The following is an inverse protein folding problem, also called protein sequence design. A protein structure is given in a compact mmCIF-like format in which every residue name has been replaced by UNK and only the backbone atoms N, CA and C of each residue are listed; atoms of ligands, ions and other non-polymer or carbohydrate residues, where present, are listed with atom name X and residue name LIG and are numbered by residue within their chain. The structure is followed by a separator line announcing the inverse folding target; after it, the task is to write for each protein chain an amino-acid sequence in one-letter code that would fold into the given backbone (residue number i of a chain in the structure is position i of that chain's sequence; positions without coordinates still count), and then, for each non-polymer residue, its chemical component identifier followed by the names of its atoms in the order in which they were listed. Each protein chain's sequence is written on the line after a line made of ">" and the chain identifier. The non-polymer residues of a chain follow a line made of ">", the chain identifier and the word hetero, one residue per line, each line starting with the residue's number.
data_IF_089734114127
#
_entry.id   IF_089734114127
#
_cell.length_a   1.000
_cell.length_b   1.000
_cell.length_c   1.000
_cell.angle_alpha   90.00
_cell.angle_beta   90.00
_cell.angle_gamma   90.00
#
_symmetry.space_group_name_H-M   'P 1'
#
loop_
_entity.id
_entity.type
_entity.pdbx_description
1 polymer ?
#
# COMPACT_ATOMS: atom_id res chain seq x y z
N UNK A 1 -16.87 0.31 31.28
CA UNK A 1 -17.36 2.10 30.96
C UNK A 1 -17.74 2.30 29.09
N UNK A 2 -18.33 2.88 28.97
CA UNK A 2 -18.32 3.60 27.30
C UNK A 2 -19.18 4.81 27.52
N UNK A 3 -18.61 5.67 26.67
CA UNK A 3 -18.62 7.22 26.55
C UNK A 3 -19.93 7.57 25.49
N UNK A 4 -20.91 8.38 25.23
CA UNK A 4 -21.63 9.03 23.72
C UNK A 4 -20.70 10.40 23.75
N UNK A 5 -20.33 10.74 22.62
CA UNK A 5 -19.72 12.08 22.67
C UNK A 5 -20.91 12.64 21.33
N UNK A 6 -20.97 13.69 21.34
CA UNK A 6 -22.08 14.83 20.85
C UNK A 6 -21.50 14.09 18.89
N UNK A 7 -22.35 14.23 18.24
CA UNK A 7 -22.80 14.16 16.90
C UNK A 7 -21.43 15.45 16.26
N UNK A 8 -21.44 16.99 16.95
CA UNK A 8 -21.06 17.69 16.42
C UNK A 8 -19.84 18.02 17.34
N UNK A 9 -19.05 17.08 17.88
CA UNK A 9 -18.13 17.72 18.68
C UNK A 9 -16.74 17.84 17.43
N UNK A 10 -16.30 18.84 17.57
CA UNK A 10 -15.03 19.36 16.49
C UNK A 10 -14.04 18.97 16.95
N UNK A 11 -13.85 18.69 18.09
CA UNK A 11 -12.06 17.74 18.45
C UNK A 11 -12.50 17.33 19.63
N UNK A 12 -11.82 16.55 19.86
CA UNK A 12 -11.04 15.73 21.67
C UNK A 12 -9.68 16.85 21.71
N UNK A 13 -9.53 17.67 23.00
CA UNK A 13 -8.62 18.57 22.95
C UNK A 13 -7.64 17.51 24.33
N UNK A 14 -6.49 18.49 24.91
CA UNK A 14 -5.22 17.92 25.37
C UNK A 14 -5.70 17.23 26.37
N UNK A 15 -5.25 16.39 26.61
CA UNK A 15 -5.56 15.05 27.64
C UNK A 15 -6.80 14.87 28.21
N UNK A 16 -7.93 15.06 27.63
CA UNK A 16 -9.32 15.14 27.76
C UNK A 16 -9.64 13.78 27.83
N UNK A 17 -9.00 12.33 28.01
CA UNK A 17 -9.45 11.12 28.42
C UNK A 17 -7.93 11.11 29.13
N UNK A 18 -7.17 11.31 29.77
CA UNK A 18 -5.93 11.23 30.01
C UNK A 18 -6.14 10.37 31.56
N UNK A 19 -5.83 8.77 31.35
CA UNK A 19 -5.63 8.02 32.61
C UNK A 19 -7.15 7.63 33.21
N UNK A 20 -7.81 7.31 32.16
CA UNK A 20 -9.14 7.11 31.96
C UNK A 20 -9.29 5.39 32.67
N UNK A 21 -9.25 4.70 33.79
CA UNK A 21 -9.08 4.08 34.31
C UNK A 21 -10.26 3.26 33.86
N UNK A 22 -11.73 3.40 33.67
CA UNK A 22 -12.80 2.74 33.34
C UNK A 22 -13.35 2.86 31.93
N UNK A 23 -12.76 3.36 31.00
CA UNK A 23 -13.54 3.92 29.63
C UNK A 23 -12.88 2.62 28.59
N UNK A 24 -13.45 1.81 28.42
CA UNK A 24 -13.18 0.35 27.69
C UNK A 24 -13.78 0.60 26.59
N UNK A 25 -14.44 0.98 25.70
CA UNK A 25 -14.19 1.66 24.76
C UNK A 25 -14.84 3.17 24.14
N UNK A 26 -14.67 3.72 23.32
CA UNK A 26 -15.09 4.60 22.56
C UNK A 26 -15.14 5.11 20.96
N UNK A 27 -16.72 5.60 20.84
CA UNK A 27 -17.19 5.72 19.37
C UNK A 27 -16.33 7.08 19.55
N UNK A 28 -15.54 7.85 18.39
CA UNK A 28 -14.86 9.53 18.16
C UNK A 28 -16.29 9.91 16.83
N UNK A 29 -16.95 10.78 16.76
CA UNK A 29 -18.11 11.10 15.68
C UNK A 29 -16.92 11.73 14.78
N UNK A 30 -17.78 11.57 13.38
CA UNK A 30 -17.58 11.85 12.07
C UNK A 30 -17.37 13.56 12.04
N UNK A 31 -17.89 14.56 13.10
CA UNK A 31 -17.44 15.39 12.54
C UNK A 31 -15.89 16.14 13.45
N UNK A 32 -15.31 15.44 14.16
CA UNK A 32 -13.71 15.20 15.04
C UNK A 32 -13.17 15.86 13.94
N UNK A 33 -12.32 16.89 13.93
CA UNK A 33 -11.15 16.87 12.93
C UNK A 33 -9.71 17.38 13.82
N UNK A 34 -9.95 16.95 15.23
CA UNK A 34 -8.33 16.91 15.59
C UNK A 34 -8.74 15.86 16.98
N UNK A 35 -7.68 14.84 17.39
CA UNK A 35 -7.49 14.16 18.34
C UNK A 35 -5.91 14.84 19.03
N UNK A 36 -6.19 15.52 20.34
CA UNK A 36 -4.85 16.52 20.91
C UNK A 36 -3.94 15.41 21.39
N UNK A 37 -2.58 16.11 21.34
CA UNK A 37 -1.98 15.73 22.17
C UNK A 37 -2.08 14.77 23.79
N UNK A 38 -1.97 13.47 23.71
CA UNK A 38 -1.92 13.01 25.08
C UNK A 38 -3.72 12.45 25.24
N UNK A 39 -4.68 12.85 24.53
CA UNK A 39 -5.71 12.97 24.85
C UNK A 39 -6.24 11.38 25.53
N UNK A 40 -5.87 10.00 24.83
CA UNK A 40 -5.92 9.09 25.15
C UNK A 40 -4.91 8.55 25.98
N UNK A 41 -3.90 9.17 26.54
CA UNK A 41 -2.68 8.67 27.22
C UNK A 41 -2.76 7.73 28.18
N UNK A 42 -2.76 6.61 28.54
CA UNK A 42 -2.61 5.66 29.45
C UNK A 42 -4.00 5.18 29.73
N UNK A 43 -4.77 5.16 29.19
CA UNK A 43 -5.93 4.49 29.27
C UNK A 43 -6.27 3.04 29.31
N UNK A 44 -5.27 2.33 30.33
CA UNK A 44 -4.76 1.02 30.27
C UNK A 44 -6.09 -0.33 30.05
N UNK A 45 -6.85 -0.23 29.89
CA UNK A 45 -8.41 -0.50 29.94
C UNK A 45 -9.42 -0.82 28.95
N UNK A 46 -8.64 0.42 27.85
CA UNK A 46 -9.75 1.02 26.38
C UNK A 46 -8.84 -0.43 25.40
N UNK A 47 -10.19 -0.94 25.54
CA UNK A 47 -10.03 -2.32 24.38
C UNK A 47 -10.39 -1.99 23.01
N UNK A 48 -11.11 -0.72 22.49
CA UNK A 48 -11.28 -0.24 21.19
C UNK A 48 -11.63 1.02 20.98
N UNK A 49 -11.30 1.52 19.79
CA UNK A 49 -11.81 2.78 19.86
C UNK A 49 -12.24 3.19 18.04
N UNK A 50 -12.79 3.49 17.65
CA UNK A 50 -13.82 3.65 16.44
C UNK A 50 -13.80 5.25 16.22
N UNK A 51 -13.26 5.62 14.73
CA UNK A 51 -12.89 6.90 14.57
C UNK A 51 -14.01 6.93 13.57
N UNK A 52 -14.87 7.54 13.63
CA UNK A 52 -15.78 7.90 12.40
C UNK A 52 -15.69 9.32 11.39
N UNK A 53 -14.77 9.79 11.84
CA UNK A 53 -14.36 10.99 10.69
C UNK A 53 -13.22 10.72 10.05
N UNK A 54 -12.69 11.98 9.70
CA UNK A 54 -11.13 11.52 9.32
C UNK A 54 -10.17 12.68 10.10
N UNK A 55 -9.64 12.45 11.69
CA UNK A 55 -9.11 13.73 12.39
C UNK A 55 -7.56 13.45 12.06
N UNK A 56 -6.98 15.26 12.14
CA UNK A 56 -5.81 15.12 12.39
C UNK A 56 -5.30 14.17 13.86
N UNK A 57 -4.56 13.24 13.85
CA UNK A 57 -4.18 12.58 15.51
C UNK A 57 -2.88 12.91 15.44
N UNK A 58 -2.75 14.08 16.67
CA UNK A 58 -1.22 14.73 17.40
C UNK A 58 -0.12 13.57 17.81
N UNK A 59 0.44 14.27 18.00
CA UNK A 59 2.08 13.99 18.76
C UNK A 59 1.41 13.22 19.72
N UNK A 60 2.02 12.07 20.65
CA UNK A 60 1.49 11.59 21.44
C UNK A 60 0.33 11.15 22.25
N UNK A 61 -0.77 10.94 20.97
CA UNK A 61 -2.42 10.86 21.43
C UNK A 61 -2.84 9.63 22.31
N UNK A 62 -2.06 8.90 21.62
CA UNK A 62 -2.78 7.47 22.07
C UNK A 62 -1.18 5.81 22.54
N UNK A 63 -0.79 7.24 23.50
CA UNK A 63 0.63 6.57 24.55
C UNK A 63 0.03 4.85 25.27
N UNK A 64 1.03 4.30 25.77
CA UNK A 64 0.47 3.02 26.46
C UNK A 64 -0.86 2.61 26.40
N UNK A 65 -1.87 2.56 25.51
CA UNK A 65 -2.94 1.56 25.37
C UNK A 65 -2.77 -0.03 25.63
N UNK A 66 -2.50 -0.42 26.61
CA UNK A 66 -2.10 -1.69 26.67
C UNK A 66 -3.04 -2.93 26.71
N UNK A 67 -4.58 -2.36 26.77
CA UNK A 67 -5.48 -3.33 26.18
C UNK A 67 -6.17 -3.37 25.21
N UNK A 68 -5.38 -2.16 24.16
CA UNK A 68 -6.32 -1.82 23.07
C UNK A 68 -5.80 -2.86 22.29
N UNK A 69 -7.20 -3.90 21.69
CA UNK A 69 -7.02 -4.79 20.76
C UNK A 69 -7.56 -4.32 19.18
N UNK A 70 -8.38 -3.32 19.33
CA UNK A 70 -8.49 -2.97 17.81
C UNK A 70 -8.71 -0.86 17.77
N UNK A 71 -8.05 -0.56 17.16
CA UNK A 71 -8.04 0.60 16.65
C UNK A 71 -9.00 0.71 15.06
N UNK A 72 -10.17 0.91 15.02
CA UNK A 72 -10.65 1.11 13.38
C UNK A 72 -10.87 2.63 12.89
N UNK A 73 -10.62 2.86 11.87
CA UNK A 73 -10.54 3.96 11.13
C UNK A 73 -11.37 3.96 9.88
N UNK A 74 -12.55 3.23 9.80
CA UNK A 74 -13.43 3.83 8.25
C UNK A 74 -13.31 4.60 7.32
N UNK A 75 -13.05 5.51 7.97
CA UNK A 75 -12.75 6.70 7.11
C UNK A 75 -11.19 6.97 6.88
N UNK A 76 -10.34 6.82 7.44
CA UNK A 76 -9.42 6.69 7.31
C UNK A 76 -9.04 7.79 8.50
N UNK A 77 -7.44 8.28 8.75
CA UNK A 77 -7.00 10.11 9.53
C UNK A 77 -6.71 10.72 8.25
N UNK A 78 -6.28 11.99 8.70
CA UNK A 78 -5.77 12.85 7.77
C UNK A 78 -4.30 13.45 8.41
N UNK A 79 -4.00 12.88 9.24
CA UNK A 79 -2.48 12.87 9.94
C UNK A 79 -1.93 11.73 10.85
N UNK A 80 -1.31 11.02 10.94
CA UNK A 80 -0.60 10.51 12.33
C UNK A 80 0.77 11.25 12.77
N UNK A 81 0.78 11.98 13.82
CA UNK A 81 2.11 12.81 14.62
C UNK A 81 2.92 11.65 14.86
N UNK A 82 4.17 12.51 15.80
CA UNK A 82 4.97 11.77 15.66
C UNK A 82 4.71 10.94 16.90
N UNK A 83 5.00 9.56 17.41
CA UNK A 83 4.22 8.79 18.44
C UNK A 83 3.03 8.86 18.34
N UNK A 84 2.36 8.92 17.85
CA UNK A 84 0.57 9.07 18.07
C UNK A 84 0.11 7.82 18.90
N UNK A 85 0.81 6.81 17.97
CA UNK A 85 0.00 5.33 18.79
C UNK A 85 1.77 4.42 19.21
N UNK A 86 1.52 4.76 20.42
CA UNK A 86 2.89 4.32 20.93
C UNK A 86 2.70 3.18 22.15
N UNK A 87 3.40 2.17 22.16
CA UNK A 87 3.29 0.96 23.07
C UNK A 87 1.97 0.35 23.40
N UNK A 88 1.33 0.76 22.11
CA UNK A 88 -0.01 -0.45 22.31
C UNK A 88 -0.20 -1.67 21.79
N UNK A 89 0.56 -2.05 22.93
CA UNK A 89 1.35 -3.46 22.84
C UNK A 89 0.23 -4.81 22.71
N UNK A 90 -0.97 -4.27 22.41
CA UNK A 90 -1.90 -5.26 21.99
C UNK A 90 -2.58 -5.36 20.61
N UNK A 91 -2.01 -4.41 19.94
CA UNK A 91 -2.74 -3.26 18.69
C UNK A 91 -2.30 -4.50 17.34
N UNK A 92 -3.56 -5.26 17.18
CA UNK A 92 -2.77 -6.63 15.93
C UNK A 92 -2.87 -6.23 15.18
N UNK A 93 -3.77 -4.92 14.23
CA UNK A 93 -3.67 -4.64 12.86
C UNK A 93 -3.57 -2.79 12.52
N UNK A 94 -3.05 -2.32 11.81
CA UNK A 94 -3.23 -1.03 11.48
C UNK A 94 -4.16 -0.75 10.10
N UNK A 95 -4.28 0.40 9.28
CA UNK A 95 -4.88 0.63 8.18
C UNK A 95 -4.12 2.00 7.55
N UNK A 96 -3.42 1.74 6.49
CA UNK A 96 -2.97 2.84 5.90
C UNK A 96 -3.75 3.34 5.09
N UNK A 97 -4.70 4.25 4.76
CA UNK A 97 -6.09 4.62 4.33
C UNK A 97 -5.67 5.26 2.66
N UNK A 98 -6.82 5.21 2.05
CA UNK A 98 -6.85 5.67 0.89
C UNK A 98 -5.98 7.30 0.42
N UNK A 99 -6.83 7.99 1.78
CA UNK A 99 -6.06 9.28 1.52
C UNK A 99 -5.71 9.80 2.63
N UNK A 100 -4.33 10.17 3.26
CA UNK A 100 -3.54 11.09 4.75
C UNK A 100 -2.42 12.01 3.75
N UNK A 101 -2.49 12.56 4.70
CA UNK A 101 -1.27 14.00 4.32
C UNK A 101 -0.11 13.56 4.75
N UNK A 102 0.16 12.48 5.93
CA UNK A 102 1.68 12.45 6.59
C UNK A 102 1.74 11.61 7.65
N UNK A 103 2.28 10.49 7.93
CA UNK A 103 2.79 9.61 9.02
C UNK A 103 3.88 9.75 9.60
N UNK A 104 3.71 10.16 10.41
CA UNK A 104 5.46 11.53 11.60
C UNK A 104 6.50 9.91 11.44
N UNK A 105 7.88 10.15 11.93
CA UNK A 105 8.33 9.39 12.62
C UNK A 105 8.25 8.75 13.74
N UNK A 106 7.99 7.60 14.11
CA UNK A 106 8.02 6.48 15.19
C UNK A 106 6.27 6.78 15.33
N UNK A 107 5.79 6.84 14.71
CA UNK A 107 3.83 7.32 14.71
C UNK A 107 3.41 6.06 15.43
N UNK A 108 4.25 4.82 15.20
CA UNK A 108 3.58 3.49 15.53
C UNK A 108 4.18 3.12 16.48
N UNK A 109 4.95 3.45 17.16
CA UNK A 109 6.53 3.13 18.35
C UNK A 109 5.95 1.96 19.34
N UNK A 110 6.94 0.90 19.47
CA UNK A 110 6.50 0.00 20.28
C UNK A 110 5.43 -1.23 20.10
N UNK A 111 4.69 -0.82 19.37
CA UNK A 111 3.61 -1.54 19.09
C UNK A 111 4.04 -3.21 18.68
N UNK A 112 4.31 -4.14 19.92
CA UNK A 112 4.94 -5.39 19.73
C UNK A 112 3.65 -6.20 19.79
N UNK A 113 2.76 -5.76 19.50
CA UNK A 113 1.45 -6.49 19.12
C UNK A 113 0.87 -6.10 17.62
N UNK A 114 1.32 -5.85 16.78
CA UNK A 114 1.29 -5.21 15.29
C UNK A 114 1.62 -6.46 14.78
N UNK A 115 0.69 -7.79 13.69
CA UNK A 115 1.09 -7.94 12.92
C UNK A 115 1.10 -7.78 11.41
N UNK A 116 -0.29 -7.16 11.65
CA UNK A 116 -0.55 -6.81 10.23
C UNK A 116 -0.36 -5.41 10.05
N UNK A 117 -0.32 -5.30 8.28
CA UNK A 117 -0.55 -3.76 8.24
C UNK A 117 -0.98 -3.71 6.62
N UNK A 118 -2.49 -3.02 6.64
CA UNK A 118 -3.12 -3.41 5.48
C UNK A 118 -2.97 -1.43 4.67
N UNK A 119 -2.84 -1.31 3.52
CA UNK A 119 -2.27 -0.29 2.37
C UNK A 119 -3.82 -0.44 1.60
N UNK A 120 -4.15 0.92 1.47
CA UNK A 120 -5.34 1.66 0.95
C UNK A 120 -5.58 2.62 0.09
N UNK A 121 -4.11 3.07 -0.17
CA UNK A 121 -3.63 4.22 -0.89
C UNK A 121 -3.32 3.53 -2.24
N UNK A 122 -4.25 4.41 -3.17
CA UNK A 122 -3.50 3.79 -4.51
C UNK A 122 -2.16 4.94 -4.67
N UNK A 123 -2.30 6.29 -4.68
CA UNK A 123 -0.42 7.37 -4.56
C UNK A 123 0.40 6.73 -3.94
N UNK A 124 1.47 6.85 -4.50
CA UNK A 124 2.72 7.21 -4.09
C UNK A 124 3.21 7.76 -2.90
N UNK A 125 3.10 7.15 -1.05
CA UNK A 125 2.87 7.89 -0.31
C UNK A 125 4.65 7.75 0.50
N UNK A 126 5.67 7.64 -0.53
CA UNK A 126 7.31 7.37 0.38
C UNK A 126 7.87 8.59 0.65
N UNK A 127 7.83 10.14 0.08
CA UNK A 127 7.65 11.28 0.78
C UNK A 127 6.24 11.58 1.98
N UNK A 128 5.05 10.96 2.20
CA UNK A 128 4.14 10.82 3.72
C UNK A 128 4.72 9.88 4.19
N UNK A 129 5.24 8.83 4.64
CA UNK A 129 5.16 7.93 5.64
C UNK A 129 7.02 8.00 5.82
N UNK A 130 6.98 8.46 7.04
CA UNK A 130 8.48 8.44 7.75
C UNK A 130 9.30 6.82 7.33
N UNK A 131 10.50 6.52 6.94
CA UNK A 131 10.73 4.98 7.03
C UNK A 131 11.17 5.37 8.27
N UNK A 132 10.98 5.96 9.42
CA UNK A 132 11.16 5.58 10.45
C UNK A 132 9.67 5.52 11.40
N UNK A 133 8.64 5.28 10.84
CA UNK A 133 6.91 4.95 11.14
C UNK A 133 6.90 4.02 12.49
N UNK A 134 7.64 3.10 11.79
CA UNK A 134 7.63 1.69 12.70
C UNK A 134 8.61 1.09 13.52
N UNK A 135 9.48 2.11 13.93
CA UNK A 135 10.83 2.19 14.86
C UNK A 135 10.50 1.23 16.28
N UNK A 136 11.28 0.05 16.25
CA UNK A 136 11.02 -0.45 17.84
C UNK A 136 9.67 -1.58 17.73
N UNK A 137 8.79 -1.76 16.30
CA UNK A 137 7.59 -2.25 16.11
C UNK A 137 8.16 -3.48 15.08
N UNK A 138 8.71 -4.31 15.66
CA UNK A 138 9.35 -5.68 15.23
C UNK A 138 8.60 -6.57 14.69
N UNK A 139 7.08 -6.82 15.34
CA UNK A 139 5.74 -7.55 14.95
C UNK A 139 5.61 -8.27 13.66
N UNK A 140 5.76 -6.99 12.89
CA UNK A 140 4.86 -6.84 12.08
C UNK A 140 5.53 -7.89 10.78
N UNK A 141 4.81 -8.98 10.84
CA UNK A 141 5.07 -9.77 9.35
C UNK A 141 4.08 -10.53 8.16
N UNK A 142 2.81 -9.42 7.95
CA UNK A 142 2.08 -9.31 7.07
C UNK A 142 1.77 -8.52 6.96
N UNK A 143 2.07 -8.01 5.06
CA UNK A 143 1.49 -6.55 4.71
C UNK A 143 0.38 -6.86 3.45
N UNK A 144 -0.76 -6.24 3.42
CA UNK A 144 -2.06 -6.44 2.93
C UNK A 144 -2.24 -5.11 2.14
N UNK A 145 -1.55 -5.21 0.65
CA UNK A 145 -2.13 -4.25 -0.17
C UNK A 145 -3.12 -4.44 -0.84
N UNK A 146 -4.28 -3.83 -0.11
CA UNK A 146 -5.55 -3.23 -1.13
C UNK A 146 -5.64 -3.02 -2.12
N UNK A 147 -4.44 -1.43 -2.72
CA UNK A 147 -4.46 -0.90 -3.92
C UNK A 147 -2.86 -0.81 -4.10
N UNK A 148 -2.31 0.21 -5.16
CA UNK A 148 -1.15 -0.04 -5.61
C UNK A 148 -0.13 1.25 -5.01
N UNK A 149 -0.35 1.17 -3.80
CA UNK A 149 0.57 2.23 -3.01
C UNK A 149 1.92 1.48 -2.44
N UNK A 150 2.84 1.04 -3.24
CA UNK A 150 3.30 0.23 -2.87
C UNK A 150 5.01 0.57 -1.48
N UNK A 151 4.70 1.63 -1.19
CA UNK A 151 5.76 2.65 -0.65
C UNK A 151 6.27 1.31 0.56
N UNK A 152 5.52 0.88 1.55
CA UNK A 152 6.30 -0.41 2.69
C UNK A 152 6.98 -1.13 2.30
N UNK A 153 7.01 -1.94 0.91
CA UNK A 153 7.97 -2.82 0.71
C UNK A 153 9.13 -2.11 0.69
N UNK A 154 9.04 -0.94 0.34
CA UNK A 154 10.99 -0.77 -0.16
C UNK A 154 11.24 0.38 1.53
N UNK A 155 10.81 -0.34 2.63
CA UNK A 155 11.21 0.26 4.45
C UNK A 155 12.40 -1.14 4.64
N UNK A 156 13.84 -0.91 4.88
CA UNK A 156 14.49 -1.38 5.15
C UNK A 156 13.90 -2.00 6.51
N UNK A 157 13.10 -1.64 7.45
CA UNK A 157 12.74 -2.41 8.58
C UNK A 157 12.03 -3.44 8.60
N UNK A 158 11.12 -3.61 7.54
CA UNK A 158 10.57 -4.50 7.14
C UNK A 158 11.02 -6.20 6.72
N UNK A 159 12.26 -5.52 5.85
CA UNK A 159 13.26 -6.83 4.99
C UNK A 159 13.04 -8.31 5.84
N UNK A 160 13.13 -8.33 7.50
CA UNK A 160 13.84 -9.07 8.00
C UNK A 160 12.79 -10.09 8.74
N UNK A 161 11.28 -9.08 8.76
CA UNK A 161 10.16 -9.76 9.45
C UNK A 161 9.40 -9.96 8.85
N UNK A 162 8.96 -9.26 7.66
CA UNK A 162 7.70 -10.02 6.89
C UNK A 162 8.34 -11.36 6.33
N UNK A 163 6.65 -12.11 6.32
CA UNK A 163 7.17 -13.79 6.40
C UNK A 163 5.89 -13.44 4.86
N UNK A 164 4.94 -12.93 5.05
CA UNK A 164 3.68 -13.05 3.93
C UNK A 164 3.42 -11.39 3.35
N UNK A 165 2.72 -11.27 2.35
CA UNK A 165 2.91 -10.18 1.23
C UNK A 165 1.08 -10.93 0.92
N UNK A 166 0.26 -10.23 0.63
CA UNK A 166 -0.85 -10.23 -0.16
C UNK A 166 -0.99 -9.30 -0.74
N UNK A 167 -1.58 -9.54 -1.97
CA UNK A 167 -2.31 -8.40 -3.00
C UNK A 167 -3.61 -8.92 -2.84
N UNK A 168 -4.57 -7.98 -2.85
CA UNK A 168 -6.26 -7.79 -2.91
C UNK A 168 -6.44 -6.54 -3.53
N UNK A 169 -6.51 -6.71 -4.86
CA UNK A 169 -6.88 -5.00 -5.61
C UNK A 169 -8.41 -4.95 -5.49
N UNK A 170 -9.01 -5.72 -4.76
CA UNK A 170 -11.01 -5.52 -4.75
C UNK A 170 -11.57 -4.22 -4.56
N UNK A 171 -10.75 -3.36 -4.31
CA UNK A 171 -11.01 -1.76 -4.09
C UNK A 171 -10.47 -0.85 -5.06
N UNK A 172 -9.27 -1.69 -6.34
CA UNK A 172 -9.29 -1.02 -7.87
C UNK A 172 -10.68 -0.81 -8.18
N UNK A 173 -11.71 -0.17 -8.40
CA UNK A 173 -12.63 0.43 -9.52
C UNK A 173 -11.72 1.01 -10.71
N UNK A 174 -12.06 0.40 -11.60
CA UNK A 174 -11.29 0.61 -13.15
C UNK A 174 -11.14 1.72 -13.54
N UNK A 175 -11.33 2.93 -13.12
CA UNK A 175 -11.89 4.69 -12.94
C UNK A 175 -10.01 4.85 -12.32
N UNK A 176 -9.82 4.27 -11.41
CA UNK A 176 -8.10 4.72 -11.02
C UNK A 176 -6.99 4.00 -11.25
N UNK A 177 -7.02 3.37 -11.89
CA UNK A 177 -5.66 2.48 -12.81
C UNK A 177 -4.48 4.04 -13.12
N UNK A 178 -3.29 3.64 -12.02
CA UNK A 178 -2.19 4.25 -12.82
C UNK A 178 -1.60 3.60 -13.86
N UNK A 179 -1.75 4.87 -14.84
CA UNK A 179 -1.68 3.39 -16.52
C UNK A 179 -0.52 3.43 -16.47
N UNK A 180 0.21 3.16 -15.76
CA UNK A 180 1.91 3.30 -16.06
C UNK A 180 2.35 2.35 -15.78
N UNK A 181 1.94 1.56 -14.17
CA UNK A 181 2.21 0.90 -13.69
C UNK A 181 1.58 -0.95 -14.08
N UNK A 182 2.22 -1.69 -14.84
CA UNK A 182 1.94 -3.15 -15.21
C UNK A 182 2.44 -3.24 -14.59
N UNK A 183 3.76 -3.80 -13.36
CA UNK A 183 4.47 -4.76 -13.00
C UNK A 183 3.88 -4.56 -11.79
N UNK A 184 3.59 -5.88 -10.71
CA UNK A 184 3.56 -5.66 -9.04
C UNK A 184 5.34 -5.47 -9.01
N UNK A 185 5.54 -4.87 -7.50
CA UNK A 185 6.68 -4.42 -7.23
C UNK A 185 7.66 -6.12 -6.78
N UNK A 186 8.89 -5.88 -6.89
CA UNK A 186 9.48 -6.79 -6.52
C UNK A 186 9.62 -7.35 -5.00
N UNK A 187 9.56 -8.50 -4.68
CA UNK A 187 9.47 -9.12 -2.96
C UNK A 187 11.08 -9.27 -2.62
N UNK A 188 11.82 -9.76 -3.61
CA UNK A 188 13.12 -10.28 -3.67
C UNK A 188 13.99 -9.81 -2.56
N UNK A 189 14.00 -8.98 -1.87
CA UNK A 189 14.63 -8.58 -0.67
C UNK A 189 13.96 -8.78 0.48
N UNK A 190 12.95 -9.26 0.75
CA UNK A 190 12.45 -9.85 1.84
C UNK A 190 13.41 -11.12 2.26
N UNK A 191 14.10 -11.38 3.34
CA UNK A 191 14.74 -12.38 3.65
C UNK A 191 14.21 -13.72 4.02
N UNK A 192 13.18 -13.47 4.69
CA UNK A 192 12.14 -14.36 5.81
C UNK A 192 10.79 -14.59 4.71
N UNK A 193 10.71 -14.03 3.49
CA UNK A 193 9.46 -14.26 3.06
C UNK A 193 9.01 -15.68 2.57
N UNK A 194 7.90 -15.97 2.90
CA UNK A 194 7.17 -17.41 2.81
C UNK A 194 5.87 -17.61 2.17
N UNK A 195 4.78 -16.79 2.39
CA UNK A 195 3.80 -16.73 1.58
C UNK A 195 3.43 -15.36 0.50
N UNK A 196 3.05 -15.98 -0.59
CA UNK A 196 2.56 -14.74 -1.33
C UNK A 196 1.45 -15.17 -2.00
N UNK A 197 0.36 -13.97 -1.60
CA UNK A 197 -1.02 -13.91 -1.75
C UNK A 197 -1.44 -13.06 -3.25
N UNK A 198 -2.01 -13.62 -4.22
CA UNK A 198 -2.39 -12.79 -5.21
C UNK A 198 -3.84 -12.73 -5.88
N UNK A 199 -4.73 -12.01 -5.14
CA UNK A 199 -6.13 -12.07 -5.65
C UNK A 199 -6.77 -10.26 -6.38
N UNK A 200 -7.58 -10.53 -7.53
CA UNK A 200 -7.83 -9.43 -8.43
C UNK A 200 -6.80 -8.64 -9.22
N UNK A 201 -5.57 -9.20 -9.14
CA UNK A 201 -4.54 -9.03 -9.90
C UNK A 201 -4.19 -8.73 -11.22
N UNK A 202 -5.60 -9.44 -11.98
CA UNK A 202 -5.94 -9.39 -13.55
C UNK A 202 -5.08 -9.00 -14.59
N UNK A 203 -5.12 -6.81 -14.28
CA UNK A 203 -4.43 -6.51 -15.00
C UNK A 203 -2.74 -6.40 -14.75
N UNK A 204 -2.27 -7.29 -14.03
CA UNK A 204 -0.58 -7.02 -13.53
C UNK A 204 -0.11 -8.57 -13.96
N UNK A 205 0.99 -8.17 -14.14
CA UNK A 205 2.19 -8.87 -14.92
C UNK A 205 3.28 -9.20 -13.27
N UNK A 206 3.62 -9.96 -13.11
CA UNK A 206 4.68 -10.67 -12.06
C UNK A 206 5.81 -10.71 -13.16
N UNK A 207 7.27 -9.74 -12.25
CA UNK A 207 8.11 -9.07 -13.07
C UNK A 207 8.97 -10.57 -12.78
N UNK A 208 10.40 -10.60 -13.80
CA UNK A 208 11.12 -11.02 -13.19
C UNK A 208 12.01 -10.93 -12.51
N UNK A 209 12.51 -12.03 -11.36
CA UNK A 209 13.11 -11.94 -9.94
C UNK A 209 11.83 -11.19 -8.77
N UNK A 210 10.68 -11.46 -9.16
CA UNK A 210 10.06 -11.29 -8.27
C UNK A 210 10.16 -11.85 -6.88
N UNK A 211 10.19 -12.86 -6.42
CA UNK A 211 10.76 -13.25 -5.28
C UNK A 211 11.76 -14.24 -4.98
N UNK A 212 12.05 -14.39 -4.19
CA UNK A 212 13.08 -15.01 -3.33
C UNK A 212 12.76 -15.80 -2.20
N UNK A 213 12.83 -16.97 -1.76
CA UNK A 213 12.87 -17.43 -0.42
C UNK A 213 13.06 -19.23 -0.55
N UNK A 214 13.01 -19.93 0.76
CA UNK A 214 13.28 -21.20 1.09
C UNK A 214 11.84 -21.77 1.28
N UNK A 215 10.78 -22.52 1.04
CA UNK A 215 9.90 -22.73 0.99
C UNK A 215 8.68 -22.32 1.23
N UNK A 216 8.44 -21.14 -0.30
CA UNK A 216 7.44 -20.88 -0.77
C UNK A 216 6.46 -21.46 -1.15
N UNK A 217 5.32 -20.87 -0.67
CA UNK A 217 3.86 -21.06 -1.00
C UNK A 217 3.38 -19.57 -2.20
N UNK A 218 2.67 -20.23 -2.74
CA UNK A 218 2.42 -18.68 -4.21
C UNK A 218 0.88 -19.01 -4.23
N UNK A 219 0.27 -18.59 -4.22
CA UNK A 219 -1.01 -18.66 -4.44
C UNK A 219 -1.93 -16.96 -5.26
N UNK A 220 -2.30 -17.52 -6.30
CA UNK A 220 -3.09 -16.89 -7.23
C UNK A 220 -4.37 -17.43 -7.52
N UNK A 221 -5.16 -16.10 -7.08
CA UNK A 221 -6.32 -16.84 -6.75
C UNK A 221 -7.49 -16.37 -7.96
N UNK A 222 -6.82 -15.47 -9.13
CA UNK A 222 -7.80 -15.00 -10.31
C UNK A 222 -7.03 -15.35 -11.52
N UNK A 223 -7.09 -14.02 -12.18
CA UNK A 223 -6.17 -14.21 -13.74
C UNK A 223 -5.16 -13.31 -13.22
N UNK A 224 -3.86 -12.88 -14.21
CA UNK A 224 -2.83 -12.44 -14.04
C UNK A 224 -2.71 -11.95 -15.44
N UNK A 225 -2.15 -10.43 -15.96
CA UNK A 225 -1.68 -10.67 -17.16
C UNK A 225 -0.29 -11.39 -17.75
N UNK A 226 0.69 -11.35 -16.81
CA UNK A 226 1.46 -12.22 -17.42
C UNK A 226 2.57 -12.32 -16.37
N UNK A 227 3.10 -13.70 -16.06
CA UNK A 227 4.28 -13.72 -15.40
C UNK A 227 5.61 -14.18 -16.01
N UNK A 228 6.56 -13.34 -15.83
CA UNK A 228 7.60 -13.33 -16.70
C UNK A 228 9.10 -14.52 -16.06
N UNK A 229 9.77 -14.67 -17.44
CA UNK A 229 10.38 -15.98 -17.34
C UNK A 229 11.17 -16.75 -16.23
N UNK A 230 11.78 -15.63 -15.36
CA UNK A 230 12.82 -15.67 -14.38
C UNK A 230 11.99 -15.11 -13.02
N UNK A 231 10.69 -15.06 -12.81
CA UNK A 231 9.83 -14.35 -11.96
C UNK A 231 10.33 -15.14 -10.24
N UNK A 232 10.28 -16.27 -10.67
CA UNK A 232 10.28 -17.81 -9.64
C UNK A 232 11.81 -17.97 -9.24
N UNK A 233 12.63 -17.51 -10.02
CA UNK A 233 14.17 -18.08 -10.24
C UNK A 233 14.69 -18.20 -8.44
N UNK A 234 14.39 -17.71 -7.82
CA UNK A 234 15.48 -17.45 -6.79
C UNK A 234 14.04 -17.99 -5.41
N UNK A 235 13.34 -19.24 -5.75
CA UNK A 235 12.17 -19.72 -5.16
C UNK A 235 12.36 -20.97 -5.11
N UNK A 236 12.62 -21.61 -3.71
CA UNK A 236 12.22 -23.33 -3.44
C UNK A 236 10.88 -23.58 -3.45
N UNK A 237 9.45 -23.58 -3.86
CA UNK A 237 8.13 -23.58 -4.02
C UNK A 237 7.70 -25.11 -3.66
N UNK A 238 7.11 -25.13 -2.08
CA UNK A 238 6.71 -26.09 -1.76
C UNK A 238 5.02 -25.95 -1.88
N UNK A 239 4.53 -24.95 -2.29
CA UNK A 239 3.04 -24.68 -3.30
C UNK A 239 2.79 -23.76 -4.01
N UNK A 240 2.15 -24.37 -5.49
CA UNK A 240 2.00 -23.21 -6.58
C UNK A 240 0.56 -23.23 -6.58
N UNK A 241 -0.50 -22.58 -6.50
CA UNK A 241 -2.09 -22.68 -6.51
C UNK A 241 -2.44 -21.40 -7.58
N UNK A 242 -2.67 -21.72 -9.00
CA UNK A 242 -2.75 -20.76 -9.86
C UNK A 242 -4.82 -21.06 -9.81
N UNK A 243 -5.71 -20.49 -9.65
CA UNK A 243 -6.88 -20.36 -10.21
C UNK A 243 -7.71 -19.56 -10.96
N UNK A 244 -6.73 -19.14 -11.83
CA UNK A 244 -7.44 -18.11 -13.17
C UNK A 244 -7.88 -19.00 -14.19
N UNK A 245 -7.80 -18.58 -15.51
CA UNK A 245 -8.22 -19.20 -16.58
C UNK A 245 -7.44 -18.73 -17.81
N UNK A 246 -6.73 -17.74 -17.71
CA UNK A 246 -5.86 -17.25 -18.80
C UNK A 246 -4.64 -17.80 -18.81
N UNK A 247 -4.17 -18.12 -20.23
CA UNK A 247 -3.10 -18.91 -20.28
C UNK A 247 -1.97 -18.26 -20.17
N UNK A 248 -1.03 -19.22 -18.79
CA UNK A 248 0.65 -18.98 -18.63
C UNK A 248 1.55 -19.41 -19.63
N UNK A 249 1.87 -18.83 -20.21
CA UNK A 249 2.67 -19.07 -21.44
C UNK A 249 4.50 -19.08 -20.84
N UNK A 250 5.00 -19.06 -21.32
CA UNK A 250 6.49 -19.32 -20.71
C UNK A 250 6.94 -19.86 -20.06
N UNK A 251 8.44 -19.99 -19.93
CA UNK A 251 9.05 -20.78 -18.55
C UNK A 251 8.85 -20.42 -17.25
N UNK A 252 8.19 -19.34 -16.34
CA UNK A 252 8.36 -18.78 -15.55
C UNK A 252 7.81 -19.88 -14.32
N UNK A 253 7.49 -20.98 -14.42
CA UNK A 253 7.54 -22.12 -13.43
C UNK A 253 8.56 -22.89 -13.30
N UNK A 254 9.01 -23.43 -14.82
CA UNK A 254 9.97 -24.14 -14.99
C UNK A 254 10.97 -24.06 -14.46
N UNK A 255 11.43 -22.70 -14.56
CA UNK A 255 12.81 -22.40 -13.71
C UNK A 255 12.53 -21.81 -11.98
N UNK A 256 11.57 -22.07 -11.54
CA UNK A 256 11.45 -22.54 -10.33
C UNK A 256 11.76 -23.15 -9.41
N UNK A 257 12.81 -23.66 -8.22
CA UNK A 257 13.68 -24.78 -7.67
C UNK A 257 12.52 -25.73 -7.17
N UNK A 258 11.86 -26.53 -7.13
CA UNK A 258 11.37 -28.11 -6.70
C UNK A 258 10.42 -27.45 -6.37
N UNK A 259 9.35 -27.36 -7.34
CA UNK A 259 7.65 -27.45 -7.05
C UNK A 259 7.38 -28.39 -6.45
N UNK A 260 6.72 -28.44 -5.39
CA UNK A 260 6.85 -29.85 -5.19
C UNK A 260 4.53 -30.02 -5.10
N UNK A 261 3.94 -29.40 -4.63
CA UNK A 261 2.77 -28.94 -4.65
C UNK A 261 2.30 -28.08 -5.83
N UNK A 262 1.97 -28.29 -7.35
CA UNK A 262 1.16 -27.96 -7.89
C UNK A 262 -0.28 -27.81 -8.31
N UNK A 263 -0.96 -26.75 -7.59
CA UNK A 263 -2.42 -26.90 -7.91
C UNK A 263 -2.98 -25.60 -9.26
N UNK A 264 -3.46 -26.19 -9.99
CA UNK A 264 -4.22 -25.92 -10.71
C UNK A 264 -5.74 -25.90 -11.16
N UNK A 265 -6.84 -24.34 -10.98
CA UNK A 265 -8.11 -24.39 -11.07
C UNK A 265 -9.01 -25.51 -11.96
N UNK A 266 -9.97 -25.87 -11.67
CA UNK A 266 -10.51 -26.64 -12.79
C UNK A 266 -10.96 -26.19 -14.03
N UNK A 267 -11.33 -24.65 -13.97
CA UNK A 267 -11.75 -23.44 -15.09
C UNK A 267 -10.64 -23.30 -16.14
N UNK A 268 -9.26 -23.47 -15.68
CA UNK A 268 -7.88 -23.63 -16.29
C UNK A 268 -8.57 -24.75 -17.77
N UNK A 269 -8.27 -24.43 -18.61
CA UNK A 269 -8.24 -25.02 -20.28
C UNK A 269 -7.01 -25.60 -20.52
N UNK A 270 -5.93 -25.16 -20.46
CA UNK A 270 -4.69 -25.39 -21.09
C UNK A 270 -3.85 -26.43 -20.57
N UNK A 271 -3.21 -27.46 -20.98
CA UNK A 271 -2.23 -29.14 -20.45
C UNK A 271 -1.05 -28.43 -19.64
N UNK A 272 -0.74 -27.00 -20.01
CA UNK A 272 0.80 -26.57 -19.31
C UNK A 272 0.21 -25.21 -18.60
N UNK A 273 1.17 -25.27 -17.48
CA UNK A 273 1.34 -23.88 -17.34
C UNK A 273 2.80 -23.57 -16.71
N UNK A 274 3.44 -22.08 -17.04
CA UNK A 274 4.74 -21.98 -17.40
C UNK A 274 6.14 -22.50 -17.34
N UNK A 275 5.42 -23.68 -18.17
CA UNK A 275 6.70 -23.99 -18.80
C UNK A 275 6.33 -25.92 -18.16
N UNK A 276 5.31 -25.78 -17.01
CA UNK A 276 5.00 -27.61 -16.08
C UNK A 276 3.84 -27.83 -17.16
N UNK A 277 4.40 -29.52 -17.24
CA UNK A 277 3.01 -30.35 -17.74
C UNK A 277 2.13 -30.38 -16.71
N UNK A 278 0.32 -30.14 -16.95
CA UNK A 278 -0.29 -30.40 -15.66
C UNK A 278 -1.02 -32.06 -16.12
N UNK A 279 -0.75 -32.91 -14.91
CA UNK A 279 -0.98 -34.20 -14.92
C UNK A 279 -2.49 -34.27 -14.50
N UNK A 280 -3.43 -33.72 -15.19
CA UNK A 280 -4.40 -34.12 -15.09
C UNK A 280 -4.73 -35.47 -15.27
N UNK A 281 -5.12 -36.03 -13.90
CA UNK A 281 -5.46 -38.01 -13.64
C UNK A 281 -6.67 -38.16 -15.20
N UNK A 282 -6.41 -39.25 -16.04
CA UNK A 282 -6.90 -39.59 -17.55
C UNK A 282 -8.12 -39.17 -16.95
N UNK A 283 -9.11 -38.10 -17.66
CA UNK A 283 -11.05 -38.76 -18.08
C UNK A 283 -11.05 -39.52 -18.26
N UNK A 284 -11.45 -40.94 -17.32
CA UNK A 284 -11.97 -42.11 -18.23
C UNK A 284 -12.39 -41.98 -19.19
N UNK A 285 -11.77 -43.01 -20.11
CA UNK A 285 -11.94 -43.10 -21.17
C UNK A 285 -13.36 -43.44 -21.72
N UNK A 286 -14.37 -42.95 -22.78
CA UNK A 286 -15.55 -43.06 -23.08
C UNK A 286 -15.89 -44.59 -23.68
N UNK A 287 -16.59 -45.28 -22.57
CA UNK A 287 -16.30 -46.42 -22.55
C UNK A 287 -17.09 -47.16 -23.83
N UNK A 288 -16.17 -47.62 -24.85
CA UNK A 288 -16.61 -48.21 -26.08
C UNK A 288 -17.71 -49.30 -26.00
N UNK A 289 -18.70 -49.27 -26.82
CA UNK A 289 -19.66 -49.78 -26.84
C UNK A 289 -19.29 -51.20 -27.35
N UNK A 290 -20.25 -52.12 -25.87
CA UNK A 290 -19.57 -53.62 -25.74
C UNK A 290 -19.95 -54.19 -27.06
N UNK A 291 -19.29 -55.23 -28.10
CA UNK A 291 -19.59 -55.47 -28.86
C UNK A 291 -20.20 -57.02 -28.40
N UNK A 292 -22.02 -57.09 -28.16
CA UNK A 292 -22.46 -58.35 -27.76
C UNK A 292 -22.34 -59.03 -29.14
N UNK A 293 -22.13 -60.12 -28.96
CA UNK A 293 -21.59 -61.69 -29.97
C UNK A 293 -22.90 -62.58 -30.13
N UNK A 294 -23.43 -62.33 -31.02
CA UNK A 294 -24.81 -63.45 -31.15
C UNK A 294 -24.79 -63.71 -33.15
N UNK A 295 -25.09 -64.85 -33.07
CA UNK A 295 -25.45 -65.19 -34.76
C UNK A 295 -26.69 -65.02 -35.23
N UNK A 296 -27.13 -64.65 -36.19
CA UNK A 296 -27.77 -65.52 -37.38
C UNK A 296 -27.88 -64.51 -38.50
N UNK A 297 -27.32 -64.20 -39.98
CA UNK A 297 -28.06 -65.34 -41.00
C UNK A 297 -29.17 -64.53 -41.23
N UNK A 298 -29.30 -64.76 -42.41
CA UNK A 298 -30.49 -64.57 -43.84
C UNK A 298 -31.28 -63.21 -43.72
N UNK A 299 -31.01 -62.91 -45.29
CA UNK A 299 -31.72 -62.49 -46.29
C UNK A 299 -32.20 -60.76 -46.44
N UNK A 300 -31.89 -60.23 -47.82
CA UNK A 300 -32.76 -59.56 -48.48
C UNK A 300 -33.27 -58.11 -48.36
N UNK A 301 -33.07 -57.36 -49.41
CA UNK A 301 -34.29 -55.99 -49.64
C UNK A 301 -34.97 -55.03 -48.65
N UNK A 302 -35.10 -53.99 -49.16
CA UNK A 302 -35.01 -52.90 -50.37
C UNK A 302 -35.42 -51.89 -49.81
N UNK A 303 -35.05 -50.84 -50.91
CA UNK A 303 -36.01 -49.95 -50.74
C UNK A 303 -36.99 -48.99 -49.92
N UNK A 304 -36.10 -47.36 -49.21
CA UNK A 304 -37.07 -46.37 -50.11
C UNK A 304 -38.06 -45.82 -49.22
N UNK A 305 -37.87 -44.25 -48.91
CA UNK A 305 -38.80 -43.15 -47.99
C UNK A 305 -38.82 -43.68 -47.31
N UNK A 306 -39.99 -42.25 -46.58
CA UNK A 306 -39.99 -41.19 -46.67
C UNK A 306 -40.36 -40.49 -45.45
N UNK A 307 -40.16 -38.79 -45.64
CA UNK A 307 -41.22 -37.87 -45.03
C UNK A 307 -41.73 -37.95 -43.60
N UNK A 308 -41.78 -36.81 -42.88
CA UNK A 308 -42.95 -35.84 -42.39
C UNK A 308 -43.33 -37.09 -40.91
N UNK A 309 -44.30 -36.07 -40.31
CA UNK A 309 -44.19 -34.64 -39.47
C UNK A 309 -45.01 -34.57 -38.32
N UNK A 310 -44.50 -33.80 -37.22
CA UNK A 310 -44.98 -32.94 -36.57
C UNK A 310 -46.35 -33.12 -35.39
N UNK A 311 -46.83 -32.05 -35.15
CA UNK A 311 -47.47 -32.12 -34.38
C UNK A 311 -47.47 -32.01 -32.87
N UNK A 312 -47.66 -31.38 -31.58
CA UNK A 312 -48.55 -30.88 -30.53
C UNK A 312 -48.98 -32.16 -29.39
N UNK A 313 -48.60 -32.12 -28.09
CA UNK A 313 -49.07 -31.03 -27.25
C UNK A 313 -48.92 -31.22 -26.00
N UNK A 314 -48.41 -30.26 -24.88
CA UNK A 314 -49.66 -29.30 -24.03
C UNK A 314 -49.66 -30.83 -22.60
N UNK A 315 -50.01 -29.29 -21.89
CA UNK A 315 -50.12 -30.37 -20.50
C UNK A 315 -49.27 -30.91 -19.69
N UNK A 316 -49.19 -30.25 -17.81
CA UNK A 316 -49.50 -29.91 -17.03
C UNK A 316 -49.09 -28.55 -16.27
N UNK A 317 -49.86 -27.67 -15.70
CA UNK A 317 -50.72 -27.31 -14.18
C UNK A 317 -49.88 -27.54 -13.66
N UNK A 318 -49.69 -27.02 -12.70
CA UNK A 318 -50.42 -25.97 -11.35
C UNK A 318 -50.57 -27.74 -10.05
N UNK A 319 -50.32 -27.00 -9.10
CA UNK A 319 -50.94 -26.31 -8.12
C UNK A 319 -49.63 -25.64 -6.77
N UNK A 320 -49.16 -24.37 -6.23
CA UNK A 320 -49.99 -23.82 -5.73
C UNK A 320 -50.17 -24.71 -3.83
N UNK A 321 -50.15 -23.79 -2.87
CA UNK A 321 -50.22 -22.39 -2.42
C UNK A 321 -49.56 -23.20 -1.05
N UNK A 322 -49.04 -21.67 0.02
CA UNK A 322 -49.71 -19.79 -0.06
C UNK A 322 -49.12 -19.03 1.12
N UNK A 323 -48.42 -18.15 0.56
CA UNK A 323 -48.87 -16.93 1.06
C UNK A 323 -48.80 -16.51 2.87
N UNK A 324 -48.71 -15.04 3.18
CA UNK A 324 -48.94 -13.62 2.54
C UNK A 324 -48.08 -12.61 3.26
N UNK A 325 -47.42 -11.84 2.42
CA UNK A 325 -48.01 -10.51 2.57
C UNK A 325 -48.27 -9.71 4.01
N UNK A 326 -47.93 -7.86 3.95
CA UNK A 326 -48.30 -6.92 3.23
C UNK A 326 -47.53 -5.64 4.60
N UNK A 327 -47.41 -4.94 3.32
CA UNK A 327 -47.79 -3.91 2.37
C UNK A 327 -47.25 -2.08 2.18
N UNK A 328 -46.92 -0.97 1.75
CA UNK A 328 -46.17 -0.16 1.42
C UNK A 328 -47.55 0.74 0.35
N UNK A 329 -47.07 2.54 0.52
CA UNK A 329 -46.18 3.32 1.11
C UNK A 329 -46.90 4.09 2.10
N UNK A 330 -47.35 5.38 1.58
CA UNK A 330 -47.47 6.83 0.61
C UNK A 330 -46.23 7.35 1.02
N UNK A 331 -46.21 8.65 0.69
CA UNK A 331 -45.28 9.99 0.76
C UNK A 331 -46.07 11.18 0.70
N UNK A 332 -44.97 12.24 0.45
CA UNK A 332 -45.10 14.01 1.22
C UNK A 332 -45.87 15.15 2.36
N UNK A 333 -45.29 16.14 2.20
CA UNK A 333 -45.68 17.47 2.59
C UNK A 333 -44.48 18.28 2.24
N UNK A 334 -44.52 19.37 1.94
CA UNK A 334 -43.71 20.91 2.36
C UNK A 334 -44.26 21.74 3.27
N UNK A 335 -43.23 22.30 3.90
CA UNK A 335 -43.21 23.99 4.77
C UNK A 335 -41.87 23.90 5.05
N UNK A 336 -41.18 24.79 4.46
CA UNK A 336 -40.91 26.05 5.61
C UNK A 336 -41.61 27.05 5.93
N UNK A 337 -40.88 27.47 7.47
CA UNK A 337 -40.69 29.41 7.18
C UNK A 337 -39.69 29.95 8.09
N UNK A 338 -39.84 31.10 7.62
CA UNK A 338 -39.20 32.25 8.47
C UNK A 338 -37.87 31.97 9.89
N UNK A 339 -36.91 33.00 8.89
CA UNK A 339 -35.92 34.30 9.33
C UNK A 339 -36.40 34.44 11.06
N UNK A 340 -35.12 34.52 11.89
CA UNK A 340 -35.48 35.22 13.48
C UNK A 340 -34.29 35.81 13.34
N UNK A 341 -34.10 36.99 12.91
CA UNK A 341 -32.85 37.98 12.85
C UNK A 341 -32.85 38.90 14.56
N UNK A 342 -32.87 38.92 15.80
CA UNK A 342 -32.85 39.45 16.79
C UNK A 342 -31.56 39.16 17.89
N UNK A 343 -31.03 40.14 18.21
CA UNK A 343 -29.79 40.59 19.29
C UNK A 343 -29.48 40.94 20.81
N UNK A 344 -28.37 40.08 21.08
CA UNK A 344 -27.36 40.88 21.80
C UNK A 344 -27.53 40.24 23.96
N UNK A 345 -26.66 40.52 24.50
CA UNK A 345 -26.17 39.90 25.84
C UNK A 345 -26.30 38.38 26.01
N UNK A 346 -24.94 38.05 27.09
CA UNK A 346 -24.73 39.02 28.00
C UNK A 346 -23.20 39.09 27.97
N UNK A 347 -22.42 40.03 28.50
CA UNK A 347 -21.26 39.84 29.51
C UNK A 347 -21.60 39.00 30.54
N UNK A 348 -20.83 37.90 31.24
CA UNK A 348 -20.30 37.72 32.46
C UNK A 348 -18.96 37.97 33.03
N UNK A 349 -18.11 38.92 32.87
CA UNK A 349 -16.98 39.14 33.65
C UNK A 349 -16.75 38.61 34.62
N UNK A 350 -16.03 37.60 35.18
CA UNK A 350 -15.97 37.10 36.52
C UNK A 350 -14.30 37.40 37.30
N UNK A 351 -13.62 38.37 38.06
CA UNK A 351 -12.37 38.95 38.66
C UNK A 351 -11.90 37.40 39.13
N UNK A 352 -11.07 37.93 39.19
CA UNK A 352 -9.34 37.16 40.36
C UNK A 352 -9.71 37.00 41.75
N UNK A 353 -9.14 35.94 42.44
CA UNK A 353 -9.14 36.08 43.64
C UNK A 353 -8.21 35.00 43.50
N UNK A 354 -6.55 35.25 44.10
CA UNK A 354 -5.76 34.34 44.72
C UNK A 354 -5.82 34.70 46.25
N UNK A 355 -5.61 33.53 47.04
CA UNK A 355 -4.89 33.17 47.86
C UNK A 355 -4.96 31.70 48.57
N UNK A 356 -4.13 30.43 48.26
CA UNK A 356 -3.95 29.65 49.46
C UNK A 356 -2.40 28.82 49.49
N UNK A 357 -1.21 30.06 49.79
CA UNK A 357 -0.11 29.09 50.07
C UNK A 357 0.10 28.34 51.30
N UNK A 358 0.83 27.03 50.30
CA UNK A 358 1.51 26.40 51.44
C UNK A 358 2.69 25.77 51.28
N UNK A 359 3.76 26.36 51.50
CA UNK A 359 4.72 26.20 51.05
C UNK A 359 5.16 24.75 51.36
N UNK A 360 6.20 24.15 50.79
CA UNK A 360 7.02 22.87 51.25
C UNK A 360 7.85 22.30 50.44
N UNK A 361 9.39 22.58 50.75
CA UNK A 361 9.94 21.69 50.05
C UNK A 361 10.74 22.75 48.61
N UNK A 362 12.13 23.75 49.04
CA UNK A 362 13.03 24.13 47.58
C UNK A 362 14.39 23.48 48.23
N UNK A 363 14.42 22.30 47.24
CA UNK A 363 16.04 22.28 46.76
C UNK A 363 16.29 21.70 45.78
N UNK A 364 17.31 22.64 45.00
CA UNK A 364 18.85 22.51 43.80
C UNK A 364 17.28 22.49 42.30
N UNK A 365 17.59 23.33 41.83
CA UNK A 365 17.84 23.20 40.38
C UNK A 365 18.74 24.31 39.89
N UNK A 366 19.51 23.87 39.04
CA UNK A 366 20.40 24.56 38.72
C UNK A 366 20.37 25.73 37.49
N UNK A 367 20.64 26.98 37.67
CA UNK A 367 20.85 28.14 36.71
C UNK A 367 20.68 28.14 34.94
N UNK A 368 20.46 28.18 34.45
CA UNK A 368 20.96 28.00 32.87
C UNK A 368 21.13 29.59 32.57
N UNK A 369 22.50 29.39 31.72
CA UNK A 369 23.17 30.44 31.51
C UNK A 369 22.17 31.41 29.94
N UNK A 370 21.85 32.44 30.18
CA UNK A 370 20.74 33.31 29.22
C UNK A 370 22.32 34.04 28.51
N UNK A 371 22.38 33.42 27.60
CA UNK A 371 23.33 34.02 26.20
C UNK A 371 23.43 32.91 25.13
N UNK A 372 24.30 31.69 25.90
CA UNK A 372 24.40 30.80 25.16
C UNK A 372 23.66 30.37 23.65
N UNK A 373 22.59 30.06 23.47
CA UNK A 373 21.74 29.50 22.18
C UNK A 373 21.42 30.49 21.42
N UNK A 374 21.67 31.75 21.08
CA UNK A 374 21.86 32.66 19.94
C UNK A 374 22.53 32.27 18.99
N UNK A 375 23.82 32.40 19.23
CA UNK A 375 24.93 31.82 18.06
C UNK A 375 24.86 30.25 17.67
N UNK A 376 24.42 29.33 18.67
CA UNK A 376 23.95 27.68 18.08
C UNK A 376 22.85 27.79 17.25
N UNK A 377 21.79 28.84 17.46
CA UNK A 377 20.54 28.87 16.48
C UNK A 377 20.82 29.33 15.17
N UNK A 378 21.85 30.18 15.39
CA UNK A 378 22.25 31.01 14.05
C UNK A 378 22.89 30.17 13.47
N UNK A 379 23.74 29.75 13.84
CA UNK A 379 24.72 28.20 12.71
C UNK A 379 23.77 27.24 12.88
N UNK A 380 22.85 26.53 13.14
CA UNK A 380 21.98 25.80 12.65
C UNK A 380 20.99 26.40 11.50
N UNK A 381 20.47 27.40 11.71
CA UNK A 381 19.97 27.86 10.73
C UNK A 381 20.88 28.13 9.48
N UNK A 382 22.16 28.70 9.29
CA UNK A 382 22.67 28.49 8.11
C UNK A 382 23.03 27.14 7.72
N UNK A 383 23.23 26.13 9.06
CA UNK A 383 23.53 24.83 8.42
C UNK A 383 22.44 24.56 7.33
N UNK A 384 21.24 24.49 7.73
CA UNK A 384 20.29 23.60 7.09
C UNK A 384 19.91 25.04 5.73
N UNK A 385 20.53 25.94 5.72
CA UNK A 385 20.03 26.57 4.66
C UNK A 385 20.98 26.44 3.42
N UNK A 386 22.50 25.94 4.00
CA UNK A 386 23.65 25.24 3.16
C UNK A 386 23.18 24.22 2.47
N UNK A 387 22.62 22.96 3.49
CA UNK A 387 22.09 22.16 2.99
C UNK A 387 20.94 22.01 1.84
N UNK A 388 19.79 22.79 1.95
CA UNK A 388 18.79 23.01 1.24
C UNK A 388 19.58 23.39 -0.38
N UNK A 389 20.45 24.25 -0.02
CA UNK A 389 21.30 24.52 -1.34
C UNK A 389 21.75 23.59 -1.97
N UNK A 390 22.94 22.66 -1.59
CA UNK A 390 23.35 21.52 -1.23
C UNK A 390 22.23 20.69 -2.72
N UNK A 391 21.32 20.18 -1.53
CA UNK A 391 20.35 19.36 -2.26
C UNK A 391 19.60 19.78 -3.70
N UNK A 392 19.67 21.02 -3.74
CA UNK A 392 18.91 22.39 -4.94
C UNK A 392 20.41 21.70 -6.35
N UNK A 393 21.09 21.77 -5.71
CA UNK A 393 21.94 21.60 -6.62
C UNK A 393 22.64 20.12 -7.00
N UNK A 394 22.32 19.50 -6.23
CA UNK A 394 22.13 17.04 -6.35
C UNK A 394 20.97 17.62 -7.58
N UNK A 395 19.79 18.01 -7.33
CA UNK A 395 18.79 17.74 -7.81
C UNK A 395 18.81 18.26 -9.49
N UNK A 396 19.35 19.53 -9.29
CA UNK A 396 20.00 19.61 -10.98
C UNK A 396 21.11 19.37 -11.24
N UNK A 397 21.79 18.63 -10.97
CA UNK A 397 23.01 17.47 -11.28
C UNK A 397 22.35 16.94 -12.32
N UNK A 398 21.79 15.96 -11.26
CA UNK A 398 20.96 14.55 -11.67
C UNK A 398 19.93 14.86 -12.56
N UNK A 399 19.09 16.25 -12.75
CA UNK A 399 18.23 16.35 -13.92
C UNK A 399 18.99 16.59 -15.00
N UNK A 400 20.26 17.19 -15.06
CA UNK A 400 21.18 17.69 -16.07
C UNK A 400 21.81 15.98 -16.67
N UNK A 401 21.99 15.20 -16.27
CA UNK A 401 22.40 14.15 -16.32
C UNK A 401 21.36 13.13 -16.90
N UNK A 402 20.36 12.99 -16.24
CA UNK A 402 18.86 12.48 -17.00
C UNK A 402 18.52 13.31 -18.33
N UNK A 403 18.71 14.06 -18.83
CA UNK A 403 18.87 14.91 -20.17
C UNK A 403 19.97 14.46 -20.93
N UNK A 404 20.94 14.80 -20.33
CA UNK A 404 22.20 13.73 -21.20
C UNK A 404 21.90 12.67 -21.48
N UNK A 405 21.14 11.77 -20.81
CA UNK A 405 20.66 10.40 -21.50
C UNK A 405 19.64 10.33 -22.30
N UNK A 406 18.93 11.02 -22.15
CA UNK A 406 17.55 11.31 -23.05
C UNK A 406 17.48 11.41 -24.59
N UNK A 407 19.07 11.93 -24.47
CA UNK A 407 19.26 12.66 -26.08
C UNK A 407 20.10 11.47 -26.89
N UNK A 408 20.75 10.59 -25.88
CA UNK A 408 21.28 9.41 -27.02
C UNK A 408 21.12 8.09 -26.95
N UNK A 409 19.83 8.75 -27.19
CA UNK A 409 18.67 7.26 -27.52
C UNK A 409 17.46 8.16 -28.67
N UNK A 410 17.81 8.30 -29.12
CA UNK A 410 16.71 8.87 -30.53
C UNK A 410 16.90 9.15 -32.02
N UNK A 411 17.96 8.17 -32.29
CA UNK A 411 18.66 8.10 -34.05
C UNK A 411 18.16 7.05 -34.23
N UNK A 412 17.94 6.44 -35.55
CA UNK A 412 17.56 5.58 -35.95
C UNK A 412 15.67 4.67 -35.81
N UNK A 413 14.94 4.38 -36.67
CA UNK A 413 15.19 3.91 -37.95
C UNK A 413 13.98 4.53 -38.80
N UNK A 414 14.67 5.07 -40.26
CA UNK A 414 13.48 4.32 -41.10
C UNK A 414 14.57 3.67 -42.40
N UNK A 415 14.27 3.03 -43.39
CA UNK A 415 15.17 2.00 -44.30
C UNK A 415 15.18 2.62 -45.85
N UNK A 416 15.83 2.03 -46.72
CA UNK A 416 16.07 1.90 -48.10
C UNK A 416 16.50 2.92 -48.93
N UNK A 417 17.86 2.86 -49.35
CA UNK A 417 17.47 2.62 -50.87
C UNK A 417 19.14 2.74 -51.41
N UNK A 418 19.61 1.96 -52.46
CA UNK A 418 21.14 1.57 -52.52
C UNK A 418 21.70 2.29 -53.38
N UNK A 419 23.31 1.90 -52.88
CA UNK A 419 24.78 1.68 -54.15
C UNK A 419 25.33 2.55 -53.98
N UNK A 420 26.64 2.40 -54.74
CA UNK A 420 27.58 3.07 -54.94
C UNK A 420 28.94 3.95 -54.43
N UNK A 421 29.89 3.72 -53.91
CA UNK A 421 31.38 3.47 -55.02
C UNK A 421 32.38 4.88 -54.31
N UNK A 422 33.45 4.77 -53.81
CA UNK A 422 34.35 6.22 -53.94
C UNK A 422 33.95 6.95 -52.21
N UNK A 423 35.04 7.14 -51.77
CA UNK A 423 36.82 6.84 -51.93
C UNK A 423 37.78 7.42 -51.05
N UNK A 424 38.74 6.45 -50.73
CA UNK A 424 40.16 7.00 -49.78
C UNK A 424 40.03 8.67 -49.26
N UNK A 425 40.02 9.02 -47.41
CA UNK A 425 40.60 8.99 -46.84
C UNK A 425 41.21 9.08 -45.83
N UNK A 426 42.41 8.53 -45.54
CA UNK A 426 42.83 8.04 -44.16
C UNK A 426 43.99 9.82 -43.95
N UNK A 427 43.41 10.02 -42.54
CA UNK A 427 44.14 10.98 -41.97
C UNK A 427 43.24 11.21 -40.28
N UNK A 428 44.61 11.29 -39.40
CA UNK A 428 44.65 11.59 -38.09
C UNK A 428 43.32 11.39 -37.25
N UNK A 429 43.83 10.88 -35.78
CA UNK A 429 43.11 10.88 -34.58
C UNK A 429 43.29 12.40 -34.21
N UNK A 430 42.84 12.66 -32.88
CA UNK A 430 42.59 14.27 -32.03
C UNK A 430 41.24 14.70 -32.77
N UNK A 431 40.79 16.30 -31.65
CA UNK A 431 39.89 16.77 -31.73
C UNK A 431 38.26 16.60 -31.78
N UNK A 432 37.93 16.36 -30.66
CA UNK A 432 36.62 16.55 -29.94
C UNK A 432 36.62 16.49 -28.58
N UNK A 433 38.13 16.94 -28.05
CA UNK A 433 38.19 16.90 -26.54
C UNK A 433 37.92 18.44 -25.62
N UNK A 434 36.45 19.34 -26.03
CA UNK A 434 35.78 20.26 -24.79
C UNK A 434 35.45 20.17 -23.80
N UNK A 435 35.37 18.94 -23.55
CA UNK A 435 34.21 18.47 -22.46
C UNK A 435 35.58 18.40 -20.69
N UNK A 436 36.61 18.35 -20.61
CA UNK A 436 37.13 18.23 -19.52
C UNK A 436 37.41 19.73 -18.98
N UNK A 437 37.32 20.59 -20.03
CA UNK A 437 38.18 22.26 -19.72
C UNK A 437 36.84 22.60 -18.82
N UNK A 438 35.43 22.77 -19.31
CA UNK A 438 34.42 23.16 -18.24
C UNK A 438 34.00 22.77 -17.06
N UNK A 439 34.51 21.05 -16.97
CA UNK A 439 34.52 19.94 -15.65
C UNK A 439 35.32 20.77 -15.02
N UNK A 440 36.98 20.95 -15.35
CA UNK A 440 37.90 21.54 -14.14
C UNK A 440 37.82 23.17 -14.02
N UNK A 441 37.23 24.01 -14.71
CA UNK A 441 36.68 25.48 -13.99
C UNK A 441 35.54 25.55 -13.00
N UNK A 442 34.52 24.85 -13.03
CA UNK A 442 33.53 24.05 -12.28
C UNK A 442 34.05 23.56 -10.97
N UNK A 443 35.08 23.09 -10.92
CA UNK A 443 36.26 22.59 -10.14
C UNK A 443 36.67 23.65 -8.67
N UNK A 444 37.55 24.22 -9.87
CA UNK A 444 38.18 25.12 -9.66
C UNK A 444 37.64 26.68 -8.71
N UNK A 445 36.52 26.80 -9.20
CA UNK A 445 35.06 27.69 -8.75
C UNK A 445 34.87 26.99 -7.22
N UNK A 446 34.59 26.07 -7.13
CA UNK A 446 33.91 25.27 -6.11
C UNK A 446 35.00 25.26 -4.57
N UNK A 447 36.52 25.37 -5.12
CA UNK A 447 37.63 25.25 -4.04
C UNK A 447 38.00 26.53 -3.85
N UNK A 448 37.67 27.31 -4.74
CA UNK A 448 37.61 29.13 -3.93
C UNK A 448 36.79 29.41 -3.69
N UNK A 449 35.90 28.91 -3.35
CA UNK A 449 34.04 29.59 -2.53
C UNK A 449 34.57 28.48 -1.29
N UNK A 450 35.45 27.50 -1.28
CA UNK A 450 35.69 26.59 -0.13
C UNK A 450 36.69 27.37 0.93
N UNK A 451 37.72 27.92 0.30
CA UNK A 451 38.52 28.71 0.33
C UNK A 451 38.30 29.86 1.48
N UNK A 452 37.58 30.71 0.39
CA UNK A 452 36.86 31.94 0.76
C UNK A 452 36.00 31.58 2.61
N UNK A 453 35.00 30.80 2.36
CA UNK A 453 34.45 30.10 3.69
C UNK A 453 35.40 29.88 4.84
N UNK A 454 36.41 29.33 4.73
CA UNK A 454 37.78 29.00 5.54
C UNK A 454 38.43 29.93 6.42
N UNK A 455 38.60 31.19 4.93
CA UNK A 455 39.17 32.06 5.60
C UNK A 455 37.97 33.15 6.37
N UNK A 456 36.79 33.20 5.94
CA UNK A 456 35.86 33.82 6.95
C UNK A 456 35.33 33.56 8.06
N UNK A 457 36.14 31.95 8.23
CA UNK A 457 36.00 31.45 9.94
C UNK A 457 37.36 31.38 10.66
N UNK A 458 38.19 31.42 10.37
CA UNK A 458 39.73 30.98 10.92
C UNK A 458 39.49 32.54 12.36
N UNK A 459 38.87 33.91 12.30
CA UNK A 459 38.69 34.62 12.86
C UNK A 459 37.88 35.11 13.64
N UNK A 460 36.98 33.66 14.09
CA UNK A 460 35.82 33.91 14.93
C UNK A 460 35.71 33.11 16.16
#
# INVERSE_FOLDING_TARGET
>A
MSITLPEDLYAIGESAFRSCKSLQSIIIPRNVKVIDTFAFYSCSVLKSITILGSPKILIQTFISLNSLETLSTPNGYDSLGNYAIDTCIKLSAITIPEKFDFIDTSAFYKCAGLKNITIQTSEDCTDKISPRAFVSTNSVSVLIYENTGFTLINFEAFTTNITTVVFNFTKSSSAKKLRDVKYLPTLNHFTNLQKVVMDNIDDYSIPALFAKGVDMEIDIEKDVESIDDDAFKLCNIIKFTYNGQKFIAGNSLSKASNIQELNVGPLYRYNTIGGIVINRGEDPEPVSPIESSSSSTESSSSSTESSSSSIESSSTSTESSSSSSKQSPPSSVVNSPSEAKVSSSMKSELNINNNSITNYGIENQPQCPQNTNRSLIIALCIITTICAILIVAICLLIYKIKSYSANDSREEITPELSSQSTGNAIYNLEETAENPIKFKSNIDELDSIILAISETYSDS
#
